data_IF_034983444746
#
_entry.id   IF_034983444746
#
_cell.length_a   1.000
_cell.length_b   1.000
_cell.length_c   1.000
_cell.angle_alpha   90.00
_cell.angle_beta   90.00
_cell.angle_gamma   90.00
#
_symmetry.space_group_name_H-M   'P 1'
#
loop_
_entity.id
_entity.type
_entity.pdbx_description
1 polymer ?
#
# COMPACT_ATOMS: atom_id res chain seq x y z
N UNK A 1 -21.62 25.15 -2.72
CA UNK A 1 -20.61 23.90 -1.29
C UNK A 1 -19.60 24.78 -0.76
N UNK A 2 -19.21 24.54 0.81
CA UNK A 2 -18.17 24.41 1.48
C UNK A 2 -16.86 23.86 1.06
N UNK A 3 -16.10 24.43 0.96
CA UNK A 3 -14.13 23.86 1.05
C UNK A 3 -14.53 22.25 2.06
N UNK A 4 -13.65 21.52 1.40
CA UNK A 4 -13.09 20.27 2.56
C UNK A 4 -12.16 21.00 3.68
N UNK A 5 -12.25 20.55 4.97
CA UNK A 5 -11.42 20.76 6.05
C UNK A 5 -9.82 20.47 5.71
N UNK A 6 -8.72 21.05 5.77
CA UNK A 6 -7.61 20.71 5.92
C UNK A 6 -7.12 19.97 7.26
N UNK A 7 -6.49 19.04 7.29
CA UNK A 7 -5.97 18.53 8.37
C UNK A 7 -4.59 17.98 8.10
N UNK A 8 -3.44 18.84 9.03
CA UNK A 8 -1.97 18.78 9.11
C UNK A 8 -1.48 18.27 10.08
N UNK A 9 -0.97 17.10 9.61
CA UNK A 9 -0.24 16.25 10.80
C UNK A 9 1.20 17.25 11.37
N UNK A 10 1.44 17.15 12.22
CA UNK A 10 3.20 17.94 12.54
C UNK A 10 3.57 17.16 13.60
N UNK A 11 5.02 17.23 12.96
CA UNK A 11 5.94 16.92 14.23
C UNK A 11 7.57 17.54 14.09
N UNK A 12 8.01 18.64 15.01
CA UNK A 12 8.62 19.39 14.77
C UNK A 12 8.95 19.96 13.76
N UNK A 13 7.59 20.94 13.13
CA UNK A 13 7.61 21.51 11.79
C UNK A 13 8.75 22.99 11.84
N UNK A 14 8.84 23.25 10.64
CA UNK A 14 9.71 24.85 10.58
C UNK A 14 8.18 25.67 10.36
N UNK A 15 8.70 27.00 9.90
CA UNK A 15 8.01 27.92 10.01
C UNK A 15 7.18 28.03 8.62
N UNK A 16 7.34 27.35 7.85
CA UNK A 16 6.63 26.80 6.55
C UNK A 16 5.20 26.88 6.79
N UNK A 17 4.97 25.73 7.82
CA UNK A 17 3.66 25.42 8.32
C UNK A 17 3.02 26.91 8.42
N UNK A 18 3.37 27.63 8.94
CA UNK A 18 2.51 29.14 9.27
C UNK A 18 2.40 29.82 7.92
N UNK A 19 3.50 30.11 6.93
CA UNK A 19 2.74 30.21 5.56
C UNK A 19 2.42 29.89 4.94
N UNK A 20 2.21 28.14 4.99
CA UNK A 20 1.07 27.50 4.32
C UNK A 20 -0.05 27.42 4.99
N UNK A 21 -0.58 28.20 5.91
CA UNK A 21 -1.57 28.23 6.96
C UNK A 21 -2.24 29.97 6.56
N UNK A 22 -1.67 30.35 6.09
CA UNK A 22 -1.60 31.60 5.57
C UNK A 22 -2.33 31.84 4.00
N UNK A 23 -1.61 31.32 3.60
CA UNK A 23 -1.61 30.77 2.24
C UNK A 23 -2.93 29.93 1.79
N UNK A 24 -3.65 28.75 2.63
CA UNK A 24 -4.31 28.59 2.74
C UNK A 24 -6.34 29.24 3.03
N UNK A 25 -5.51 30.05 3.95
CA UNK A 25 -6.88 30.79 4.39
C UNK A 25 -6.96 31.99 3.06
N UNK A 26 -5.84 32.51 2.51
CA UNK A 26 -5.81 33.24 1.62
C UNK A 26 -6.46 32.38 0.08
N UNK A 27 -6.46 31.35 -0.01
CA UNK A 27 -7.33 30.65 -1.51
C UNK A 27 -8.32 30.31 -0.54
N UNK A 28 -9.29 30.81 0.28
CA UNK A 28 -10.94 30.51 0.42
C UNK A 28 -10.56 29.41 1.37
N UNK A 29 -10.30 28.21 2.34
CA UNK A 29 -10.25 27.35 3.11
C UNK A 29 -10.61 28.24 4.85
N UNK A 30 -11.26 28.07 4.76
CA UNK A 30 -12.11 27.83 6.49
C UNK A 30 -11.53 27.42 8.20
N UNK A 31 -11.23 26.00 7.25
CA UNK A 31 -11.16 25.36 8.54
C UNK A 31 -10.28 24.76 8.52
N UNK A 32 -8.82 24.89 9.27
CA UNK A 32 -7.31 24.47 9.16
C UNK A 32 -7.64 23.97 11.00
N UNK A 33 -7.17 22.12 10.59
CA UNK A 33 -6.98 21.52 11.95
C UNK A 33 -5.26 21.57 12.02
N UNK A 34 -4.45 21.17 13.01
CA UNK A 34 -3.20 21.46 12.96
C UNK A 34 -3.13 20.05 14.04
N UNK A 35 -2.26 19.17 14.14
CA UNK A 35 -2.15 18.22 14.94
C UNK A 35 -0.56 18.23 15.22
N UNK A 36 -0.23 19.22 16.30
CA UNK A 36 0.89 18.60 16.85
C UNK A 36 1.30 17.16 18.29
N UNK A 37 2.09 16.64 17.01
CA UNK A 37 2.06 15.16 17.75
C UNK A 37 3.84 15.28 18.59
N UNK A 38 3.32 16.22 19.53
CA UNK A 38 4.33 16.30 20.91
C UNK A 38 5.74 16.66 20.58
N UNK A 39 5.83 17.72 19.42
CA UNK A 39 7.18 18.47 18.97
C UNK A 39 7.79 18.71 20.20
N UNK A 40 7.15 19.20 21.40
CA UNK A 40 8.12 19.76 22.32
C UNK A 40 7.77 21.51 22.54
N UNK A 41 8.61 21.81 23.58
CA UNK A 41 8.34 23.34 24.00
C UNK A 41 9.13 23.81 22.98
N UNK A 42 10.16 23.74 22.82
CA UNK A 42 10.94 24.47 21.66
C UNK A 42 10.11 25.01 20.05
N UNK A 43 9.46 24.26 19.85
CA UNK A 43 8.21 24.70 18.66
C UNK A 43 7.33 25.20 19.33
N UNK A 44 6.72 25.86 20.21
CA UNK A 44 5.27 26.22 20.74
C UNK A 44 4.98 27.41 20.15
N UNK A 45 6.28 28.27 19.69
CA UNK A 45 5.81 29.26 19.00
C UNK A 45 5.07 29.31 17.74
N UNK A 46 5.39 28.26 17.63
CA UNK A 46 5.64 28.04 15.51
C UNK A 46 4.00 28.25 15.69
N UNK A 47 3.24 26.68 16.51
CA UNK A 47 2.22 26.36 16.87
C UNK A 47 0.86 27.73 17.60
N UNK A 48 1.74 28.39 18.42
CA UNK A 48 1.20 29.91 19.10
C UNK A 48 0.86 31.03 17.77
N UNK A 49 2.01 30.64 16.46
CA UNK A 49 1.70 31.78 15.67
C UNK A 49 0.78 31.23 14.47
N UNK A 50 0.84 29.98 14.32
CA UNK A 50 -0.15 29.26 13.85
C UNK A 50 -1.65 29.35 13.93
N UNK A 51 -2.36 29.22 15.65
CA UNK A 51 -3.26 29.73 15.98
C UNK A 51 -3.40 31.21 15.72
N UNK A 52 -2.67 31.73 15.81
CA UNK A 52 -3.18 33.28 15.71
C UNK A 52 -3.89 33.76 14.85
N UNK A 53 -3.63 32.42 13.53
CA UNK A 53 -3.95 32.39 12.05
C UNK A 53 -6.09 31.98 11.85
N UNK A 54 -6.13 31.82 13.18
CA UNK A 54 -7.58 31.06 13.41
C UNK A 54 -7.34 29.64 13.12
N UNK A 55 -6.57 28.99 12.84
CA UNK A 55 -6.27 27.84 12.95
C UNK A 55 -7.02 26.63 13.74
N UNK A 56 -7.32 26.05 13.97
CA UNK A 56 -7.42 24.79 15.46
C UNK A 56 -5.84 23.69 15.64
N UNK A 57 -5.36 24.38 16.95
CA UNK A 57 -4.22 23.24 17.17
C UNK A 57 -4.82 22.24 18.23
N UNK A 58 -4.34 21.03 17.79
CA UNK A 58 -4.19 20.06 18.85
C UNK A 58 -3.19 19.64 19.36
N UNK A 59 -3.19 18.81 20.53
CA UNK A 59 -1.40 18.33 20.93
C UNK A 59 -1.70 17.12 21.34
N UNK A 60 -0.40 16.51 21.04
CA UNK A 60 -0.21 15.47 22.13
C UNK A 60 1.28 15.70 22.72
N UNK A 61 1.14 14.72 24.02
CA UNK A 61 2.11 14.81 24.74
C UNK A 61 3.50 14.32 24.46
N UNK A 62 3.25 13.51 23.91
CA UNK A 62 4.64 13.04 22.96
C UNK A 62 4.24 12.18 21.77
N UNK A 63 5.34 12.09 20.91
CA UNK A 63 5.49 11.86 19.59
C UNK A 63 4.64 10.17 19.25
N UNK A 64 3.13 10.18 19.02
CA UNK A 64 2.16 9.24 19.05
C UNK A 64 2.60 8.27 17.27
N UNK A 65 3.19 9.37 16.60
CA UNK A 65 2.79 8.69 15.09
C UNK A 65 2.48 9.83 13.96
N UNK A 66 2.68 9.63 13.14
CA UNK A 66 1.60 10.62 12.02
C UNK A 66 -0.12 9.64 11.91
N UNK A 67 0.13 8.67 11.89
CA UNK A 67 -1.25 8.02 11.64
C UNK A 67 -1.99 8.30 12.72
N UNK A 68 -1.64 8.10 14.04
CA UNK A 68 -2.22 9.17 15.55
C UNK A 68 -2.52 10.20 15.29
N UNK A 69 -1.83 10.99 14.75
CA UNK A 69 -2.15 12.47 14.90
C UNK A 69 -3.28 12.73 13.52
N UNK A 70 -3.37 11.90 12.73
CA UNK A 70 -4.33 12.06 11.13
C UNK A 70 -5.45 11.14 12.39
N UNK A 71 -5.45 10.57 12.66
CA UNK A 71 -6.77 9.76 13.53
C UNK A 71 -7.26 10.79 15.01
N UNK A 72 -6.54 11.46 15.12
CA UNK A 72 -6.63 12.65 16.37
C UNK A 72 -7.68 13.68 15.61
N UNK A 73 -6.95 13.96 14.49
CA UNK A 73 -7.66 15.14 13.56
C UNK A 73 -9.30 14.70 12.99
N UNK A 74 -9.28 13.66 12.40
CA UNK A 74 -10.96 12.95 12.34
C UNK A 74 -11.76 12.29 13.24
N UNK A 75 -10.68 11.82 13.97
CA UNK A 75 -11.92 12.01 15.85
C UNK A 75 -12.66 13.38 16.04
N UNK A 76 -11.80 14.36 16.11
CA UNK A 76 -12.32 15.41 16.01
C UNK A 76 -13.04 16.26 15.47
N UNK A 77 -12.62 16.24 13.97
CA UNK A 77 -13.54 16.90 12.61
C UNK A 77 -15.21 16.07 13.12
N UNK A 78 -15.00 14.28 13.57
CA UNK A 78 -16.36 13.57 13.88
C UNK A 78 -17.27 14.51 14.64
N UNK A 79 -16.56 14.57 16.25
CA UNK A 79 -17.10 15.22 17.39
C UNK A 79 -17.45 16.04 17.23
N UNK A 80 -17.16 17.19 16.18
CA UNK A 80 -16.99 18.54 16.27
C UNK A 80 -18.22 19.10 15.27
N UNK A 81 -18.46 18.36 14.33
CA UNK A 81 -19.44 18.41 13.46
C UNK A 81 -18.72 18.98 12.45
N UNK A 82 -17.65 19.04 12.32
CA UNK A 82 -16.68 19.33 11.00
C UNK A 82 -16.25 18.38 10.39
N UNK A 83 -15.60 18.58 9.03
CA UNK A 83 -15.62 17.49 7.76
C UNK A 83 -16.70 17.37 7.11
N UNK A 84 -17.81 18.22 7.26
CA UNK A 84 -19.33 17.92 6.39
C UNK A 84 -18.85 17.62 5.03
N UNK A 85 -18.11 18.06 3.97
CA UNK A 85 -17.24 18.16 2.98
C UNK A 85 -16.11 17.51 2.55
N UNK A 86 -15.80 16.32 3.78
CA UNK A 86 -14.35 16.01 3.63
C UNK A 86 -13.52 16.47 4.32
N UNK A 87 -12.34 15.68 4.05
CA UNK A 87 -11.04 16.28 4.82
C UNK A 87 -10.02 16.25 4.01
N UNK A 88 -9.35 17.32 3.41
CA UNK A 88 -7.68 17.64 3.18
C UNK A 88 -7.07 17.04 3.69
N UNK A 89 -5.22 15.83 3.46
CA UNK A 89 -4.68 15.62 4.64
C UNK A 89 -3.40 16.79 3.69
N UNK A 90 -3.00 16.99 4.57
CA UNK A 90 -1.47 18.17 3.53
C UNK A 90 0.00 18.05 4.85
N UNK A 91 0.81 17.64 4.33
CA UNK A 91 2.16 17.59 4.91
C UNK A 91 2.26 18.81 5.54
N UNK A 92 2.84 18.88 6.80
CA UNK A 92 3.53 20.35 7.19
C UNK A 92 4.98 20.82 6.79
N UNK A 93 5.23 20.32 5.62
CA UNK A 93 6.78 21.08 5.19
C UNK A 93 6.94 21.51 4.12
N UNK A 94 5.22 21.71 4.01
CA UNK A 94 5.13 22.94 2.30
C UNK A 94 5.10 22.24 1.18
N UNK A 95 5.49 21.25 0.82
CA UNK A 95 5.53 20.59 -0.17
C UNK A 95 4.47 20.62 -1.12
N UNK A 96 3.01 20.92 -0.63
CA UNK A 96 2.01 20.98 -1.23
C UNK A 96 1.74 22.04 -1.33
N UNK A 97 1.19 22.87 -2.88
CA UNK A 97 1.12 24.15 -2.94
C UNK A 97 -0.82 24.33 -2.85
N UNK A 98 -1.32 25.60 -2.32
CA UNK A 98 -2.90 26.03 -2.41
C UNK A 98 -3.43 25.34 -3.30
N UNK A 99 -2.38 25.80 -4.88
CA UNK A 99 -3.23 25.59 -6.06
C UNK A 99 -3.57 23.62 -6.21
N UNK A 100 -2.51 23.07 -5.79
CA UNK A 100 -2.76 21.45 -5.31
C UNK A 100 -3.76 21.05 -4.49
N UNK A 101 -3.81 21.37 -3.59
CA UNK A 101 -5.37 21.44 -2.60
C UNK A 101 -6.47 22.07 -3.17
N UNK A 102 -6.30 22.64 -3.84
CA UNK A 102 -7.95 22.98 -4.36
C UNK A 102 -8.15 22.19 -5.42
N UNK A 103 -7.11 21.59 -6.09
CA UNK A 103 -7.73 20.66 -7.43
C UNK A 103 -7.65 19.31 -6.76
N UNK A 104 -7.41 19.24 -5.11
CA UNK A 104 -7.91 18.08 -4.73
C UNK A 104 -9.30 18.51 -3.72
N UNK A 105 -9.81 19.59 -3.64
CA UNK A 105 -11.09 19.78 -3.19
C UNK A 105 -11.94 19.70 -4.46
N UNK A 106 -11.63 20.32 -5.64
CA UNK A 106 -12.18 20.23 -6.86
C UNK A 106 -12.37 19.14 -7.31
N UNK A 107 -11.83 17.75 -6.93
CA UNK A 107 -12.28 16.33 -7.04
C UNK A 107 -12.83 15.93 -6.32
N UNK A 108 -13.15 16.02 -5.13
CA UNK A 108 -14.02 15.47 -3.95
C UNK A 108 -15.43 16.39 -4.25
N UNK A 109 -15.45 17.26 -4.74
CA UNK A 109 -16.62 17.70 -5.07
C UNK A 109 -17.29 16.98 -6.62
N UNK A 110 -16.40 16.89 -7.26
CA UNK A 110 -17.01 15.94 -8.44
C UNK A 110 -16.92 14.65 -8.17
N UNK A 111 -16.53 14.22 -7.16
CA UNK A 111 -16.69 12.54 -6.65
C UNK A 111 -16.63 12.58 -5.06
N UNK A 112 -17.31 13.32 -4.89
CA UNK A 112 -17.61 12.89 -3.25
C UNK A 112 -17.92 11.69 -2.07
N UNK A 113 -17.84 10.31 -3.00
CA UNK A 113 -17.53 9.40 -2.40
C UNK A 113 -16.34 8.92 -2.73
N UNK A 114 -15.62 9.12 -3.55
CA UNK A 114 -14.33 8.98 -3.68
C UNK A 114 -13.11 9.28 -2.91
N UNK A 115 -11.47 8.13 -3.00
CA UNK A 115 -10.78 8.76 -2.03
C UNK A 115 -9.85 9.56 -2.93
N UNK A 116 -9.78 10.63 -2.71
CA UNK A 116 -8.42 11.62 -3.65
C UNK A 116 -7.15 11.21 -3.46
N UNK A 117 -6.18 11.11 -4.65
CA UNK A 117 -4.80 11.23 -4.20
C UNK A 117 -3.98 12.62 -5.11
N UNK A 118 -3.49 12.51 -4.27
CA UNK A 118 -2.28 13.76 -5.09
C UNK A 118 -0.87 13.23 -5.53
N UNK A 119 -1.14 13.10 -6.91
CA UNK A 119 0.13 12.20 -7.51
C UNK A 119 1.20 12.90 -7.96
N UNK A 120 2.33 12.98 -7.97
CA UNK A 120 3.53 14.06 -8.13
C UNK A 120 3.96 13.30 -9.20
N UNK A 121 3.84 14.05 -10.08
CA UNK A 121 4.70 14.07 -11.17
C UNK A 121 6.26 14.06 -11.61
N UNK A 122 6.63 12.45 -11.53
CA UNK A 122 7.76 12.13 -11.61
C UNK A 122 8.95 12.67 -12.64
N UNK A 123 8.66 14.22 -13.14
CA UNK A 123 9.39 14.40 -14.48
C UNK A 123 10.43 15.47 -13.27
N UNK A 124 11.52 14.89 -13.37
CA UNK A 124 12.97 15.66 -12.74
C UNK A 124 14.06 14.66 -12.11
N UNK A 125 14.74 15.77 -11.49
CA UNK A 125 15.94 15.34 -10.25
C UNK A 125 15.00 14.50 -9.24
N UNK A 126 14.36 13.88 -9.24
CA UNK A 126 13.73 12.51 -7.90
C UNK A 126 14.99 12.21 -7.70
N UNK A 127 15.18 12.11 -5.89
CA UNK A 127 16.50 11.37 -5.54
C UNK A 127 16.21 9.61 -5.94
N UNK A 128 17.22 9.22 -6.10
CA UNK A 128 17.25 7.85 -6.85
C UNK A 128 16.15 6.76 -5.97
N UNK A 129 16.96 6.73 -3.99
CA UNK A 129 16.30 6.08 -3.41
C UNK A 129 14.60 6.13 -3.09
N UNK A 130 14.06 7.20 -2.85
CA UNK A 130 12.65 7.89 -3.15
C UNK A 130 12.05 6.64 -4.39
N UNK A 131 12.13 7.13 -5.57
CA UNK A 131 12.27 7.22 -7.10
C UNK A 131 11.68 5.07 -6.83
N UNK A 132 12.94 4.49 -6.33
CA UNK A 132 13.15 3.16 -6.24
C UNK A 132 12.13 2.87 -5.38
N UNK A 133 12.18 3.48 -4.07
CA UNK A 133 11.28 2.67 -3.02
C UNK A 133 9.77 2.81 -3.62
N UNK A 134 9.30 3.64 -3.71
CA UNK A 134 8.08 3.97 -4.44
C UNK A 134 7.46 3.56 -5.36
N UNK A 135 8.47 2.93 -6.55
CA UNK A 135 8.25 2.03 -7.79
C UNK A 135 8.25 0.63 -7.45
N UNK A 136 8.77 0.25 -6.17
CA UNK A 136 8.65 -1.40 -5.38
C UNK A 136 7.86 -1.29 -4.71
N UNK A 137 6.94 -0.39 -4.16
CA UNK A 137 5.38 0.12 -3.29
C UNK A 137 4.07 -0.32 -4.28
N UNK A 138 4.75 0.59 -5.63
CA UNK A 138 3.38 0.85 -6.56
C UNK A 138 3.46 -0.66 -7.53
N UNK A 139 4.60 -1.50 -7.65
CA UNK A 139 4.52 -2.58 -8.44
C UNK A 139 3.75 -3.28 -7.29
N UNK A 140 4.16 -3.41 -5.90
CA UNK A 140 4.02 -4.36 -4.49
C UNK A 140 2.38 -4.16 -4.92
N UNK A 141 1.66 -2.90 -4.58
CA UNK A 141 0.31 -2.21 -4.80
C UNK A 141 -0.62 -2.78 -5.58
N UNK A 142 -0.05 -2.87 -6.70
CA UNK A 142 -0.61 -3.50 -8.44
C UNK A 142 -0.29 -4.93 -8.26
N UNK A 143 0.37 -5.49 -7.52
CA UNK A 143 0.73 -6.39 -7.85
C UNK A 143 -0.95 -7.42 -6.86
N UNK A 144 -0.89 -6.78 -5.40
CA UNK A 144 -1.35 -7.18 -4.68
C UNK A 144 -3.17 -6.96 -4.81
N UNK A 145 -3.11 -5.46 -4.91
CA UNK A 145 -4.63 -5.43 -5.37
C UNK A 145 -5.43 -4.76 -6.98
N UNK A 146 -4.51 -5.07 -8.09
CA UNK A 146 -5.01 -4.69 -9.81
C UNK A 146 -5.16 -3.60 -9.75
N UNK A 147 -5.73 -2.33 -8.61
CA UNK A 147 -5.58 -0.98 -8.95
C UNK A 147 -4.07 0.12 -9.20
N UNK A 148 -3.93 0.53 -10.44
CA UNK A 148 -3.03 1.45 -10.11
C UNK A 148 -2.65 2.65 -9.65
N UNK A 149 -2.20 2.71 -8.51
CA UNK A 149 -2.11 3.71 -7.62
C UNK A 149 -0.57 4.17 -8.08
N UNK A 150 -0.48 5.70 -8.72
CA UNK A 150 0.67 6.37 -8.90
C UNK A 150 1.62 6.95 -7.68
N UNK A 151 0.88 7.10 -6.91
CA UNK A 151 2.07 7.53 -5.28
C UNK A 151 1.18 7.02 -4.03
N UNK A 152 1.73 5.94 -4.05
CA UNK A 152 1.46 4.99 -2.90
C UNK A 152 1.78 5.92 -1.13
N UNK A 153 2.94 7.16 -1.52
CA UNK A 153 3.85 7.71 -0.40
C UNK A 153 2.93 9.51 -0.73
N UNK A 154 2.02 9.37 -1.03
CA UNK A 154 1.44 11.29 -0.90
C UNK A 154 1.06 11.38 0.53
N UNK A 155 1.15 12.35 1.35
CA UNK A 155 0.64 13.04 2.25
C UNK A 155 -0.71 13.62 1.46
N UNK A 156 -0.71 13.74 0.82
CA UNK A 156 -2.36 15.09 -0.04
C UNK A 156 -3.11 14.28 -0.55
N UNK A 157 -4.07 14.09 0.18
CA UNK A 157 -5.54 12.77 0.48
C UNK A 157 -6.82 13.71 0.35
N UNK A 158 -7.64 13.80 -0.39
CA UNK A 158 -8.73 14.11 0.07
C UNK A 158 -9.71 12.80 0.42
N UNK A 159 -10.23 12.82 1.82
CA UNK A 159 -10.78 11.85 2.25
C UNK A 159 -12.26 12.41 2.53
N UNK A 160 -13.37 11.69 1.72
CA UNK A 160 -14.71 11.53 2.03
C UNK A 160 -15.39 11.51 2.94
N UNK A 161 -16.58 12.46 3.57
CA UNK A 161 -16.63 12.40 4.96
C UNK A 161 -17.20 10.85 5.40
N UNK A 162 -18.31 10.41 4.51
CA UNK A 162 -18.80 9.10 4.80
C UNK A 162 -18.17 8.12 5.15
N UNK A 163 -16.50 8.15 4.26
CA UNK A 163 -15.35 6.60 4.98
C UNK A 163 -14.77 7.06 6.21
N UNK A 164 -14.93 8.59 6.88
CA UNK A 164 -14.33 9.10 7.77
C UNK A 164 -14.30 8.04 9.32
N UNK A 165 -15.80 7.49 9.99
CA UNK A 165 -15.79 6.37 10.42
C UNK A 165 -14.87 5.16 10.37
N UNK A 166 -14.56 4.53 9.26
CA UNK A 166 -13.66 3.17 8.95
C UNK A 166 -12.40 3.69 8.64
N UNK A 167 -12.35 4.84 8.13
CA UNK A 167 -10.40 5.57 8.52
C UNK A 167 -10.39 5.36 9.53
N UNK A 168 -10.87 6.02 11.09
CA UNK A 168 -10.62 5.98 11.99
C UNK A 168 -10.63 4.77 12.67
N UNK A 169 -11.19 3.59 12.39
CA UNK A 169 -11.01 2.46 13.02
C UNK A 169 -9.92 1.48 12.15
N UNK A 170 -9.33 1.62 11.62
CA UNK A 170 -8.31 1.10 10.75
C UNK A 170 -7.06 1.34 11.62
N UNK A 171 -6.12 0.04 11.03
CA UNK A 171 -4.92 -0.38 11.90
C UNK A 171 -3.96 0.79 11.81
N UNK A 172 -2.87 0.58 12.62
CA UNK A 172 -1.66 1.58 12.36
C UNK A 172 -1.75 2.88 12.87
N UNK A 173 -0.22 3.28 13.64
CA UNK A 173 -0.19 4.81 13.80
C UNK A 173 0.73 5.50 13.64
N UNK A 174 1.31 5.23 12.86
CA UNK A 174 2.96 5.77 12.34
C UNK A 174 2.40 5.86 10.65
N UNK A 175 3.38 5.75 9.76
CA UNK A 175 3.12 5.89 8.32
C UNK A 175 2.63 5.03 7.64
N UNK A 176 2.42 3.90 8.22
CA UNK A 176 1.76 2.65 7.72
C UNK A 176 0.64 3.10 7.85
N UNK A 177 -0.23 3.82 8.40
CA UNK A 177 -1.63 3.86 8.72
C UNK A 177 -1.67 4.34 6.80
N UNK A 178 -1.19 5.26 6.72
CA UNK A 178 -1.27 6.10 4.95
C UNK A 178 -1.66 5.05 4.34
N UNK A 179 -1.08 3.83 4.10
CA UNK A 179 -0.95 2.80 3.23
C UNK A 179 -2.18 1.39 4.10
N UNK A 180 -2.16 1.33 5.16
CA UNK A 180 -3.58 1.09 5.26
C UNK A 180 -5.27 1.20 4.64
N UNK A 181 -5.15 2.78 4.48
CA UNK A 181 -5.65 3.47 3.85
C UNK A 181 -6.14 2.70 2.72
N UNK A 182 -5.24 2.89 1.74
CA UNK A 182 -5.04 2.45 0.41
C UNK A 182 -5.50 0.86 0.14
N UNK A 183 -4.90 0.37 0.95
CA UNK A 183 -5.21 -1.06 0.71
C UNK A 183 -6.67 -1.48 1.36
N UNK A 184 -7.34 -0.80 2.33
CA UNK A 184 -8.95 -1.06 2.73
C UNK A 184 -9.84 -0.30 1.96
N UNK A 185 -9.24 0.73 0.59
CA UNK A 185 -10.05 1.47 0.13
C UNK A 185 -10.59 0.74 -0.74
N UNK A 186 -9.47 -0.21 -1.42
CA UNK A 186 -9.86 -1.45 -2.38
C UNK A 186 -10.93 -2.65 -1.55
N UNK A 187 -10.18 -2.65 -0.61
CA UNK A 187 -11.47 -4.17 0.21
C UNK A 187 -12.60 -3.45 0.12
N UNK A 188 -13.14 -2.33 0.85
CA UNK A 188 -14.40 -1.00 0.83
C UNK A 188 -14.64 -0.97 -0.55
N UNK A 189 -14.16 -1.30 -1.54
CA UNK A 189 -14.91 -0.98 -3.13
C UNK A 189 -15.04 0.61 -3.56
N UNK A 190 -14.53 1.58 -2.45
CA UNK A 190 -13.69 3.08 -2.66
C UNK A 190 -13.36 3.39 -3.51
N UNK A 191 -13.79 4.03 -4.54
CA UNK A 191 -13.48 4.62 -5.88
C UNK A 191 -11.71 5.22 -5.66
N UNK A 192 -10.57 4.83 -6.13
CA UNK A 192 -9.62 5.65 -6.05
C UNK A 192 -9.72 6.97 -7.09
N UNK A 193 -9.36 8.11 -6.93
CA UNK A 193 -9.11 9.29 -8.14
C UNK A 193 -7.67 10.24 -7.71
N UNK A 194 -6.97 10.15 -9.01
CA UNK A 194 -5.44 10.30 -9.16
C UNK A 194 -5.68 11.93 -9.61
N UNK A 195 -5.01 12.84 -9.17
CA UNK A 195 -4.66 14.43 -9.44
C UNK A 195 -3.63 14.41 -9.74
N UNK A 196 -2.95 14.88 -10.76
CA UNK A 196 -1.40 15.39 -10.89
C UNK A 196 -1.09 16.82 -10.10
N UNK A 197 -0.23 16.52 -8.96
CA UNK A 197 0.32 17.21 -8.39
C UNK A 197 1.61 18.19 -8.83
N UNK A 198 2.47 19.20 -9.02
CA UNK A 198 3.72 19.87 -8.95
C UNK A 198 4.03 19.16 -7.49
N UNK A 199 5.60 18.77 -7.82
CA UNK A 199 6.79 18.47 -6.72
C UNK A 199 7.51 20.05 -6.24
N UNK A 200 7.12 20.56 -5.10
CA UNK A 200 8.80 21.74 -5.06
C UNK A 200 8.96 20.58 -4.09
N UNK A 201 10.60 20.32 -4.55
CA UNK A 201 11.51 19.74 -3.90
C UNK A 201 12.61 21.18 -3.45
N UNK A 202 12.45 20.66 -1.79
CA UNK A 202 13.07 21.93 -1.09
C UNK A 202 14.32 21.76 -0.85
N UNK A 203 15.33 22.02 -1.52
CA UNK A 203 17.14 21.74 -1.07
C UNK A 203 17.15 22.07 0.38
N UNK A 204 17.75 21.04 0.95
CA UNK A 204 18.34 20.86 2.15
C UNK A 204 17.01 20.18 3.36
N UNK A 205 16.08 19.30 2.85
CA UNK A 205 15.06 18.85 3.59
C UNK A 205 15.55 17.56 4.05
N UNK A 206 16.24 17.76 5.70
CA UNK A 206 16.69 16.73 6.57
C UNK A 206 15.72 16.64 7.28
N UNK A 207 14.61 16.99 7.05
CA UNK A 207 13.45 16.56 8.44
C UNK A 207 12.23 15.08 8.12
N UNK A 208 12.86 14.97 7.12
CA UNK A 208 11.86 13.59 6.28
C UNK A 208 12.61 12.48 7.03
N UNK A 209 11.89 12.36 8.11
CA UNK A 209 12.00 10.87 9.03
C UNK A 209 11.63 9.88 8.81
N UNK A 210 11.05 10.18 7.69
CA UNK A 210 10.69 8.65 6.97
C UNK A 210 11.57 7.85 6.65
N UNK A 211 11.75 6.38 7.17
CA UNK A 211 12.05 4.85 6.84
C UNK A 211 11.12 4.48 6.08
N UNK A 212 11.73 4.53 4.36
CA UNK A 212 11.42 3.49 3.63
C UNK A 212 10.97 2.10 4.19
N UNK A 213 12.05 1.48 4.63
CA UNK A 213 12.04 0.09 4.72
C UNK A 213 11.60 -1.07 6.05
N UNK A 214 11.50 0.35 7.07
CA UNK A 214 10.75 -0.22 7.71
C UNK A 214 9.34 -0.09 8.11
N UNK A 215 8.86 0.84 7.11
CA UNK A 215 6.86 1.70 7.09
C UNK A 215 6.60 0.53 6.13
N UNK A 216 7.68 0.03 5.03
CA UNK A 216 7.19 -0.86 4.06
C UNK A 216 6.56 -2.20 4.68
N UNK A 217 7.15 -2.33 5.87
CA UNK A 217 7.23 -3.67 6.01
C UNK A 217 6.60 -4.88 6.27
N UNK A 218 5.02 -4.48 6.37
CA UNK A 218 3.83 -4.99 6.35
C UNK A 218 3.09 -5.54 4.59
N UNK A 219 3.90 -4.58 3.94
CA UNK A 219 3.46 -5.45 2.20
C UNK A 219 4.73 -6.14 1.85
N UNK A 220 5.63 -6.00 2.53
CA UNK A 220 6.99 -6.77 2.29
C UNK A 220 6.60 -8.24 3.01
N UNK A 221 6.31 -8.14 4.14
CA UNK A 221 5.80 -9.43 4.84
C UNK A 221 4.77 -10.34 4.62
N UNK A 222 3.65 -9.61 3.69
CA UNK A 222 2.68 -10.56 2.82
C UNK A 222 3.33 -11.21 2.09
N UNK A 223 4.23 -10.46 0.98
CA UNK A 223 5.23 -11.16 0.39
C UNK A 223 5.97 -12.30 0.63
N UNK A 224 6.84 -12.24 1.27
CA UNK A 224 7.33 -12.82 2.17
C UNK A 224 6.92 -14.19 3.00
N UNK A 225 5.46 -13.78 3.53
CA UNK A 225 4.57 -14.85 3.76
C UNK A 225 4.40 -15.71 2.46
N UNK A 226 3.95 -15.23 0.98
CA UNK A 226 3.89 -16.02 0.26
C UNK A 226 4.98 -16.68 -0.57
N UNK A 227 6.45 -16.22 -0.01
CA UNK A 227 7.24 -16.97 -0.63
C UNK A 227 7.47 -17.66 0.49
N UNK A 228 7.67 -17.56 1.55
CA UNK A 228 7.82 -18.58 2.71
C UNK A 228 6.71 -19.70 2.35
N UNK A 229 5.68 -19.67 1.98
CA UNK A 229 4.72 -21.09 1.73
C UNK A 229 5.20 -21.07 0.70
N UNK A 230 5.50 -21.16 -0.70
CA UNK A 230 5.79 -21.32 -1.92
C UNK A 230 7.26 -22.24 -1.19
N UNK A 231 8.14 -21.88 -0.68
CA UNK A 231 9.17 -23.02 -0.14
C UNK A 231 9.28 -24.11 0.43
N UNK A 232 8.11 -23.77 1.58
CA UNK A 232 7.57 -24.73 2.43
C UNK A 232 7.15 -25.36 1.41
N UNK A 233 6.01 -25.25 0.67
CA UNK A 233 5.38 -26.52 -0.55
C UNK A 233 6.52 -27.08 -1.07
N UNK A 234 7.62 -26.74 -1.78
CA UNK A 234 8.54 -27.15 -2.40
C UNK A 234 9.53 -27.82 -1.63
N UNK A 235 9.17 -27.61 -0.24
CA UNK A 235 10.40 -28.78 0.23
C UNK A 235 9.38 -29.81 0.57
N UNK A 236 7.81 -29.81 1.34
CA UNK A 236 7.33 -31.13 1.33
C UNK A 236 6.90 -31.83 -0.01
N UNK A 237 7.42 -30.91 -1.25
CA UNK A 237 7.25 -31.65 -2.74
C UNK A 237 8.90 -32.39 -2.91
N UNK A 238 9.79 -32.32 -2.18
CA UNK A 238 10.84 -32.90 -2.52
C UNK A 238 10.99 -34.29 -0.95
N UNK A 239 10.19 -33.82 -0.27
CA UNK A 239 10.57 -35.03 1.06
C UNK A 239 9.59 -35.95 0.29
N UNK A 240 8.22 -35.41 -0.01
CA UNK A 240 7.17 -36.29 -0.47
C UNK A 240 7.29 -37.35 -1.93
N UNK A 241 8.32 -36.38 -2.70
CA UNK A 241 8.94 -37.51 -3.65
C UNK A 241 9.77 -38.60 -3.35
N UNK A 242 10.79 -38.44 -2.50
CA UNK A 242 12.01 -38.88 -2.01
C UNK A 242 11.46 -40.07 -1.20
N UNK A 243 10.45 -40.14 -0.28
CA UNK A 243 9.61 -41.16 0.37
C UNK A 243 8.98 -42.01 -0.96
N UNK A 244 8.43 -41.22 -1.96
CA UNK A 244 7.56 -42.12 -2.95
C UNK A 244 8.68 -43.16 -3.53
N UNK A 245 9.71 -42.37 -4.18
CA UNK A 245 10.97 -43.27 -4.63
C UNK A 245 11.61 -44.42 -3.72
N UNK A 246 11.61 -44.37 -2.62
CA UNK A 246 12.31 -45.57 -1.63
C UNK A 246 10.95 -46.46 -1.44
N UNK A 247 9.39 -46.11 -1.34
CA UNK A 247 8.26 -46.91 -1.18
C UNK A 247 8.01 -47.51 -2.34
N UNK A 248 8.21 -46.65 -3.65
CA UNK A 248 7.90 -47.64 -4.89
C UNK A 248 8.81 -47.14 -5.88
N UNK A 249 9.83 -48.05 -5.62
CA UNK A 249 10.87 -48.24 -6.92
C UNK A 249 10.50 -48.01 -8.57
N UNK A 250 10.96 -47.47 -9.17
CA UNK A 250 10.90 -47.72 -10.74
C UNK A 250 9.55 -47.08 -11.14
N UNK A 251 8.51 -46.62 -10.07
CA UNK A 251 7.34 -45.77 -10.45
C UNK A 251 7.63 -44.35 -10.60
N UNK A 252 8.38 -44.06 -11.16
CA UNK A 252 8.73 -42.25 -11.34
C UNK A 252 7.41 -41.29 -11.33
N UNK A 253 6.55 -41.98 -12.14
CA UNK A 253 5.76 -40.58 -12.53
C UNK A 253 4.41 -40.95 -11.24
N UNK A 254 4.25 -42.08 -10.48
CA UNK A 254 3.70 -42.08 -9.51
C UNK A 254 4.16 -41.15 -8.26
N UNK A 255 5.58 -41.27 -8.35
CA UNK A 255 6.34 -40.22 -6.88
C UNK A 255 5.52 -39.26 -7.32
N UNK A 256 6.45 -38.22 -8.48
CA UNK A 256 6.19 -36.96 -9.06
C UNK A 256 4.64 -36.48 -8.61
N UNK A 257 3.66 -37.39 -9.04
CA UNK A 257 2.17 -36.84 -9.15
C UNK A 257 1.92 -37.01 -7.18
N UNK A 258 1.78 -37.80 -6.91
CA UNK A 258 1.88 -37.63 -5.32
C UNK A 258 2.60 -36.84 -4.47
N UNK A 259 4.07 -36.33 -4.77
CA UNK A 259 4.33 -35.44 -4.51
C UNK A 259 3.92 -33.90 -4.93
N UNK A 260 3.06 -33.72 -6.21
CA UNK A 260 3.04 -32.46 -7.02
C UNK A 260 1.33 -32.26 -5.97
N UNK A 261 0.46 -33.21 -5.80
CA UNK A 261 -0.71 -33.18 -5.21
C UNK A 261 -0.73 -32.65 -3.52
N UNK A 262 0.32 -33.10 -2.85
CA UNK A 262 0.81 -33.49 -1.56
C UNK A 262 1.05 -31.77 -0.96
N UNK A 263 2.44 -31.45 -2.27
CA UNK A 263 2.69 -29.71 -1.94
C UNK A 263 2.19 -28.60 -2.15
N UNK A 264 1.23 -29.08 -3.52
CA UNK A 264 0.15 -27.94 -3.90
C UNK A 264 -1.03 -27.73 -3.14
N UNK A 265 -1.30 -28.62 -2.59
CA UNK A 265 -2.52 -28.75 -1.23
C UNK A 265 -1.89 -28.29 0.45
N UNK A 266 -0.74 -28.55 0.53
CA UNK A 266 -0.16 -27.98 1.61
C UNK A 266 0.10 -26.29 1.23
N UNK A 267 0.40 -25.81 0.51
CA UNK A 267 0.39 -24.46 -0.31
C UNK A 267 -0.71 -23.97 -0.41
N UNK A 268 -1.43 -24.77 -0.95
CA UNK A 268 -3.32 -24.03 -0.50
C UNK A 268 -3.63 -23.42 0.66
N UNK A 269 -2.72 -24.51 1.64
CA UNK A 269 -3.89 -24.23 2.92
C UNK A 269 -3.10 -23.36 3.71
N UNK A 270 -1.71 -22.88 3.36
CA UNK A 270 -0.97 -21.66 3.95
C UNK A 270 -1.21 -20.13 3.07
N UNK A 271 -1.50 -20.48 1.85
CA UNK A 271 -1.82 -19.23 1.55
C UNK A 271 -3.30 -19.23 1.61
N UNK A 272 -4.30 -19.85 1.77
CA UNK A 272 -5.20 -19.55 1.99
C UNK A 272 -5.77 -19.32 3.76
N UNK A 273 -4.86 -19.51 4.50
CA UNK A 273 -5.36 -19.36 6.06
C UNK A 273 -4.16 -18.02 6.64
N UNK A 274 -3.32 -17.57 5.95
CA UNK A 274 -1.60 -17.20 6.68
C UNK A 274 -1.39 -15.79 5.61
N UNK A 275 -2.16 -16.37 4.19
CA UNK A 275 -1.67 -15.14 3.06
C UNK A 275 -2.85 -14.43 2.63
N UNK A 276 -3.86 -14.92 2.30
CA UNK A 276 -5.23 -14.51 1.84
C UNK A 276 -6.25 -14.54 2.70
N UNK A 277 -6.44 -14.71 3.88
CA UNK A 277 -7.37 -14.83 5.30
C UNK A 277 -8.60 -15.08 4.91
N UNK A 278 -9.37 -15.78 3.91
CA UNK A 278 -10.48 -15.88 3.76
C UNK A 278 -10.97 -16.74 4.56
N UNK A 279 -12.44 -16.06 5.08
CA UNK A 279 -13.45 -17.15 6.37
C UNK A 279 -14.04 -18.14 5.38
N UNK A 280 -14.28 -17.98 3.74
CA UNK A 280 -15.30 -18.65 3.25
C UNK A 280 -14.60 -19.19 2.37
N UNK A 281 -14.29 -20.40 1.81
CA UNK A 281 -13.60 -21.15 0.25
C UNK A 281 -14.10 -22.45 0.27
N UNK A 282 -15.18 -22.23 -0.48
CA UNK A 282 -15.98 -23.46 -1.01
C UNK A 282 -15.28 -24.03 -2.05
N UNK A 283 -15.74 -25.85 -2.32
CA UNK A 283 -15.34 -26.42 -2.89
C UNK A 283 -14.75 -26.40 -4.56
N UNK A 284 -15.36 -25.25 -5.14
CA UNK A 284 -14.82 -23.99 -6.64
C UNK A 284 -13.04 -23.81 -6.39
N UNK A 285 -12.52 -23.26 -5.20
CA UNK A 285 -12.12 -22.44 -5.25
C UNK A 285 -10.62 -23.61 -5.29
N UNK A 286 -10.78 -24.78 -4.67
CA UNK A 286 -10.03 -25.46 -4.67
C UNK A 286 -9.73 -26.19 -6.48
N UNK A 287 -10.56 -26.87 -7.19
CA UNK A 287 -10.94 -27.11 -8.57
C UNK A 287 -10.21 -25.77 -9.13
N UNK A 288 -10.45 -24.83 -8.94
CA UNK A 288 -9.83 -23.49 -9.79
C UNK A 288 -8.17 -23.17 -9.27
N UNK A 289 -7.83 -23.73 -8.22
CA UNK A 289 -6.58 -23.67 -7.57
C UNK A 289 -5.94 -24.97 -8.62
N UNK A 290 -6.19 -25.98 -8.68
CA UNK A 290 -5.70 -27.24 -8.95
C UNK A 290 -5.61 -27.19 -11.00
N UNK A 291 -6.77 -26.67 -11.43
CA UNK A 291 -6.73 -26.11 -13.02
C UNK A 291 -6.01 -24.91 -13.55
N UNK A 292 -5.49 -24.23 -12.58
CA UNK A 292 -4.34 -23.08 -12.73
C UNK A 292 -3.18 -24.19 -12.37
N UNK A 293 -2.82 -24.70 -11.67
CA UNK A 293 -1.49 -25.39 -11.35
C UNK A 293 -1.09 -26.40 -12.16
N UNK A 294 -2.10 -27.24 -12.66
CA UNK A 294 -1.90 -27.84 -14.18
C UNK A 294 -1.07 -27.14 -15.37
N UNK A 295 -2.37 -25.95 -15.28
CA UNK A 295 -1.64 -24.72 -16.53
C UNK A 295 -0.39 -24.27 -16.14
N UNK A 296 0.40 -23.83 -14.92
CA UNK A 296 1.22 -23.64 -14.43
C UNK A 296 2.80 -24.23 -15.21
N UNK A 297 1.94 -25.87 -14.75
CA UNK A 297 3.28 -26.59 -14.62
C UNK A 297 3.22 -27.22 -16.04
N UNK A 298 1.94 -27.04 -17.13
CA UNK A 298 1.82 -27.23 -18.73
C UNK A 298 3.05 -25.97 -19.18
N UNK A 299 3.17 -25.21 -18.90
CA UNK A 299 3.96 -23.56 -19.25
C UNK A 299 5.49 -24.12 -18.46
N UNK A 300 5.42 -24.56 -17.43
CA UNK A 300 6.85 -24.25 -17.42
C UNK A 300 7.70 -25.90 -17.96
N UNK A 301 7.07 -26.86 -18.50
CA UNK A 301 7.36 -27.42 -19.76
C UNK A 301 7.68 -26.74 -20.89
N UNK A 302 6.75 -26.03 -21.12
CA UNK A 302 7.08 -25.44 -22.76
C UNK A 302 8.02 -24.31 -22.28
N UNK A 303 8.02 -23.51 -21.43
CA UNK A 303 9.26 -22.49 -21.51
C UNK A 303 10.64 -22.98 -21.34
N UNK A 304 10.81 -23.98 -20.81
CA UNK A 304 11.86 -25.41 -19.98
C UNK A 304 12.42 -25.23 -21.65
N UNK A 305 11.73 -26.05 -22.88
CA UNK A 305 11.89 -25.93 -23.84
C UNK A 305 11.88 -25.08 -24.67
N UNK A 306 11.61 -23.86 -24.50
CA UNK A 306 12.09 -23.20 -25.73
C UNK A 306 13.25 -22.46 -25.09
N UNK A 307 13.49 -22.04 -23.99
CA UNK A 307 14.97 -21.41 -23.34
C UNK A 307 15.94 -23.00 -23.51
N UNK A 308 15.58 -24.28 -23.38
CA UNK A 308 17.30 -25.30 -23.47
C UNK A 308 17.27 -25.29 -24.84
N UNK A 309 15.95 -25.58 -25.67
CA UNK A 309 16.37 -26.20 -27.16
C UNK A 309 16.25 -24.78 -28.14
N UNK A 310 15.48 -23.51 -27.93
CA UNK A 310 15.50 -23.28 -28.48
C UNK A 310 16.38 -21.76 -28.58
N UNK A 311 16.63 -21.46 -27.33
CA UNK A 311 17.61 -20.38 -27.11
C UNK A 311 19.38 -21.15 -27.02
N UNK A 312 19.58 -22.34 -26.67
CA UNK A 312 20.53 -23.45 -26.45
C UNK A 312 21.04 -22.42 -24.91
N UNK A 313 20.07 -22.48 -23.91
CA UNK A 313 20.74 -22.12 -22.69
C UNK A 313 20.58 -23.32 -21.87
N UNK A 314 22.12 -23.45 -21.01
CA UNK A 314 21.65 -24.49 -20.00
C UNK A 314 20.72 -25.08 -19.61
N UNK A 315 20.22 -26.20 -19.51
CA UNK A 315 19.19 -26.93 -18.87
C UNK A 315 18.37 -25.92 -17.61
N UNK A 316 19.68 -26.14 -16.82
CA UNK A 316 19.36 -25.38 -15.04
C UNK A 316 19.18 -24.21 -15.04
N UNK A 317 19.93 -23.28 -15.70
CA UNK A 317 19.45 -21.97 -15.72
C UNK A 317 18.43 -21.47 -16.28
N UNK A 318 17.89 -22.51 -17.48
CA UNK A 318 15.86 -22.41 -17.97
C UNK A 318 15.20 -22.81 -17.63
N UNK A 319 15.73 -23.61 -16.11
CA UNK A 319 14.62 -23.79 -15.07
C UNK A 319 14.51 -22.96 -14.42
N UNK A 320 15.81 -22.23 -13.76
CA UNK A 320 15.95 -21.09 -12.59
C UNK A 320 14.95 -19.83 -13.58
N UNK A 321 15.14 -19.46 -14.36
CA UNK A 321 14.29 -18.59 -15.64
C UNK A 321 12.90 -19.14 -15.09
N UNK A 322 12.96 -20.03 -15.84
CA UNK A 322 11.44 -20.32 -15.84
C UNK A 322 10.01 -20.17 -14.63
N UNK A 323 10.74 -20.84 -13.69
CA UNK A 323 10.34 -20.96 -12.19
C UNK A 323 10.07 -19.82 -11.38
N UNK A 324 10.67 -18.79 -11.71
CA UNK A 324 11.00 -17.69 -11.39
C UNK A 324 9.66 -16.72 -12.02
N UNK A 325 9.62 -16.82 -13.05
CA UNK A 325 8.76 -16.48 -13.99
C UNK A 325 7.31 -16.59 -13.86
N UNK A 326 7.56 -18.07 -13.61
CA UNK A 326 5.47 -18.64 -13.68
C UNK A 326 5.49 -18.35 -12.25
N UNK A 327 6.57 -18.47 -10.85
CA UNK A 327 5.92 -17.86 -9.86
C UNK A 327 5.54 -16.66 -9.79
N UNK A 328 5.49 -15.81 -10.29
CA UNK A 328 5.10 -14.50 -10.45
C UNK A 328 3.91 -14.79 -11.01
N UNK A 329 3.72 -14.85 -12.19
CA UNK A 329 2.56 -15.22 -12.85
C UNK A 329 1.30 -16.33 -12.12
N UNK A 330 1.89 -17.30 -11.57
CA UNK A 330 1.06 -17.65 -10.73
C UNK A 330 0.74 -16.92 -9.18
N UNK A 331 1.02 -16.46 -9.01
CA UNK A 331 0.66 -15.56 -8.08
C UNK A 331 -0.11 -14.69 -8.51
N UNK A 332 -0.14 -14.06 -9.37
CA UNK A 332 -1.30 -13.11 -10.09
C UNK A 332 -2.67 -14.00 -10.68
N UNK A 333 -2.38 -14.94 -11.54
CA UNK A 333 -3.45 -15.73 -11.81
C UNK A 333 -4.27 -16.79 -10.77
N UNK A 334 -3.29 -16.70 -9.32
CA UNK A 334 -4.50 -17.43 -7.75
C UNK A 334 -4.88 -16.25 -7.12
N UNK A 335 -4.69 -15.31 -7.78
CA UNK A 335 -5.27 -13.61 -6.95
C UNK A 335 -6.61 -13.40 -7.49
N UNK A 336 -6.38 -13.28 -9.09
CA UNK A 336 -7.12 -12.87 -9.89
C UNK A 336 -7.86 -14.10 -10.56
N UNK A 337 -8.19 -15.46 -10.21
CA UNK A 337 -8.94 -16.85 -11.07
C UNK A 337 -9.39 -17.37 -9.74
N UNK A 338 -8.55 -17.79 -8.85
CA UNK A 338 -9.15 -18.85 -7.73
C UNK A 338 -9.41 -17.97 -6.47
N UNK A 339 -8.77 -16.26 -5.96
CA UNK A 339 -9.02 -16.09 -4.63
C UNK A 339 -9.95 -14.76 -5.30
N UNK A 340 -10.32 -14.71 -6.46
CA UNK A 340 -11.27 -13.62 -6.65
C UNK A 340 -12.40 -13.64 -5.67
N UNK A 341 -12.50 -12.15 -5.23
CA UNK A 341 -13.36 -11.58 -3.76
C UNK A 341 -15.08 -12.81 -4.44
#
# INVERSE_FOLDING_TARGET
MGLPDILIPAYKPDNKIVDLVGQLYSAGFDDIIIVDDGSGPEYSDIFSRAGKLGCTILRHGINMGKGRALKTGLNYCLTTGKGEFGIITADADGQHTPADIRKIADAMTAQPEALVLGVRNFTGKVPLKSRMGNNITRFFFRLIHGSDVRDTQTGLRGLPARHMPLLLSLPGERYEYEMNILLEAHTHEISLVQIPIDTIYIEGNRSSHFKVLQDSARIYALLLKFIASSLIASGVDYLLFFLMNIIFPGQLIFSVAVARAGSSFVNYLINRNMVFKRKQAGFSSIVRYYILAALIMLASYVLIRVFNQGLGINLYVSKLITDSLLAFVGFFAQRELVYRR
#
